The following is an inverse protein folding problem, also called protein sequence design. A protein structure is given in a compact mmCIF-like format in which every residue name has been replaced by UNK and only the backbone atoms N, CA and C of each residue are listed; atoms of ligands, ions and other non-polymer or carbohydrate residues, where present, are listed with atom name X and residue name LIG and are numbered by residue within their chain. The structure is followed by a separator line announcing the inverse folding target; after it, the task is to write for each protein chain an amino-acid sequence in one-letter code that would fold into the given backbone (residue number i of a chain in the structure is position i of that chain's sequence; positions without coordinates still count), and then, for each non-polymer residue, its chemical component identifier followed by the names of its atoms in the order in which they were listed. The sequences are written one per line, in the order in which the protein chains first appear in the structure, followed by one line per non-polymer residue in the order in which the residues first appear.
data_IF_079145778286
#
_entry.id   IF_079145778286
#
_cell.length_a   1.000
_cell.length_b   1.000
_cell.length_c   1.000
_cell.angle_alpha   90.00
_cell.angle_beta   90.00
_cell.angle_gamma   90.00
#
_symmetry.space_group_name_H-M   'P 1'
#
loop_
_entity.id
_entity.type
_entity.pdbx_description
1 polymer ?
#
# COMPACT_ATOMS: atom_id res chain seq x y z
N UNK A 1 1.18 65.02 -16.86
CA UNK A 1 1.61 63.71 -16.54
C UNK A 1 0.93 62.85 -14.97
N UNK A 2 0.41 61.46 -15.50
CA UNK A 2 -0.38 61.11 -14.10
C UNK A 2 0.22 59.20 -14.29
N UNK A 3 1.21 59.10 -13.13
CA UNK A 3 2.16 57.85 -13.38
C UNK A 3 0.78 56.60 -12.71
N UNK A 4 1.10 55.36 -14.14
CA UNK A 4 0.33 54.47 -13.89
C UNK A 4 0.67 53.60 -12.49
N UNK A 5 -0.80 53.26 -12.02
CA UNK A 5 -0.93 52.39 -10.64
C UNK A 5 -0.93 50.59 -11.23
N UNK A 6 0.56 50.27 -11.32
CA UNK A 6 0.45 48.27 -11.20
C UNK A 6 -0.33 48.04 -10.00
N UNK A 7 -1.19 47.28 -10.77
CA UNK A 7 -2.59 46.54 -9.59
C UNK A 7 -1.77 44.94 -9.68
N UNK A 8 -1.13 45.06 -8.28
CA UNK A 8 -0.04 43.47 -7.81
C UNK A 8 -1.58 42.50 -7.75
N UNK A 9 -1.88 41.47 -8.17
CA UNK A 9 -2.82 40.63 -8.11
C UNK A 9 -2.53 39.73 -6.84
N UNK A 10 -3.66 39.50 -5.76
CA UNK A 10 -3.25 38.90 -4.61
C UNK A 10 -3.39 37.39 -4.43
N UNK A 11 -4.53 37.17 -5.97
CA UNK A 11 -4.69 35.55 -6.05
C UNK A 11 -3.83 34.55 -6.58
N UNK A 12 -3.10 34.66 -6.89
CA UNK A 12 -1.86 33.66 -7.03
C UNK A 12 -1.54 33.16 -6.07
N UNK A 13 -1.07 33.92 -5.10
CA UNK A 13 -0.29 33.54 -4.32
C UNK A 13 -1.08 31.75 -3.14
N UNK A 14 -2.04 32.73 -2.75
CA UNK A 14 -3.51 31.79 -2.10
C UNK A 14 -3.34 30.07 -3.22
N UNK A 15 -4.02 30.47 -4.44
CA UNK A 15 -3.72 29.35 -4.77
C UNK A 15 -2.88 27.97 -4.54
N UNK A 16 -2.12 28.44 -5.06
CA UNK A 16 -0.28 27.64 -4.81
C UNK A 16 -0.17 27.11 -3.77
N UNK A 17 -0.82 27.50 -2.25
CA UNK A 17 -0.96 27.32 -1.46
C UNK A 17 -1.96 25.90 -0.72
N UNK A 18 -2.61 26.18 -1.21
CA UNK A 18 -3.62 25.09 -1.62
C UNK A 18 -3.47 24.18 -2.14
N UNK A 19 -3.10 23.84 -3.65
CA UNK A 19 -2.58 22.90 -4.37
C UNK A 19 -1.29 22.18 -3.50
N UNK A 20 -0.50 22.81 -3.40
CA UNK A 20 0.93 22.33 -2.33
C UNK A 20 0.67 21.36 -1.39
N UNK A 21 -0.66 21.73 -0.51
CA UNK A 21 -1.31 21.01 1.05
C UNK A 21 -2.03 19.82 0.16
N UNK A 22 -2.73 19.93 -0.63
CA UNK A 22 -3.38 18.91 -1.53
C UNK A 22 -2.15 17.86 -2.15
N UNK A 23 -1.49 18.38 -2.86
CA UNK A 23 -0.47 17.34 -3.10
C UNK A 23 0.48 16.16 -2.08
N UNK A 24 0.85 17.20 -1.13
CA UNK A 24 1.20 16.45 -0.16
C UNK A 24 0.67 15.35 0.82
N UNK A 25 -0.77 15.71 0.76
CA UNK A 25 -2.04 14.37 1.34
C UNK A 25 -2.10 13.63 0.11
N UNK A 26 -1.62 13.63 -0.88
CA UNK A 26 -2.05 12.46 -1.83
C UNK A 26 -1.34 11.78 -1.75
N UNK A 27 0.48 12.11 -1.56
CA UNK A 27 1.44 10.95 -1.50
C UNK A 27 1.54 10.52 -0.61
N UNK A 28 1.19 10.80 0.62
CA UNK A 28 0.64 9.99 2.19
C UNK A 28 -0.06 8.79 1.50
N UNK A 29 -0.83 8.80 0.94
CA UNK A 29 -1.80 7.86 0.86
C UNK A 29 -1.54 6.89 -0.52
N UNK A 30 -0.41 7.28 -1.06
CA UNK A 30 -0.52 6.33 -2.39
C UNK A 30 1.21 5.56 -2.40
N UNK A 31 1.69 5.38 -0.96
CA UNK A 31 2.65 4.72 -0.54
C UNK A 31 2.22 3.11 0.14
N UNK A 32 1.11 2.90 -0.05
CA UNK A 32 0.17 1.84 -0.39
C UNK A 32 1.10 0.65 -1.88
N UNK A 33 2.41 -0.45 -1.38
CA UNK A 33 2.49 -1.09 -2.14
C UNK A 33 1.30 -2.17 -2.29
N UNK A 34 1.66 -2.62 -3.83
CA UNK A 34 0.37 -3.55 -4.27
C UNK A 34 0.77 -4.99 -3.48
N UNK A 35 0.19 -5.14 -2.60
CA UNK A 35 -0.06 -6.39 -1.72
C UNK A 35 -0.01 -7.56 -2.61
N UNK A 36 -0.82 -7.99 -3.43
CA UNK A 36 -0.75 -8.86 -4.57
C UNK A 36 0.37 -9.15 -5.43
N UNK A 37 0.96 -8.08 -6.00
CA UNK A 37 2.27 -8.60 -6.41
C UNK A 37 3.65 -8.70 -5.30
N UNK A 38 3.37 -8.25 -3.64
CA UNK A 38 4.29 -8.52 -3.06
C UNK A 38 4.15 -9.95 -2.76
N UNK A 39 2.85 -10.74 -2.26
CA UNK A 39 2.30 -12.37 -2.32
C UNK A 39 3.31 -13.26 -3.48
N UNK A 40 2.62 -12.70 -4.89
CA UNK A 40 3.33 -13.50 -5.93
C UNK A 40 4.51 -13.66 -6.08
N UNK A 41 5.59 -12.32 -6.05
CA UNK A 41 6.91 -12.15 -6.14
C UNK A 41 7.63 -12.96 -4.72
N UNK A 42 7.12 -12.86 -3.56
CA UNK A 42 7.70 -13.40 -2.62
C UNK A 42 7.45 -15.15 -2.10
N UNK A 43 6.18 -15.16 -2.27
CA UNK A 43 5.51 -16.41 -1.33
C UNK A 43 6.07 -17.43 -2.44
N UNK A 44 5.58 -17.32 -3.34
CA UNK A 44 5.61 -18.47 -4.08
C UNK A 44 7.01 -19.70 -4.29
N UNK A 45 8.24 -19.20 -3.32
CA UNK A 45 9.17 -20.05 -4.03
C UNK A 45 9.61 -20.96 -3.02
N UNK A 46 8.69 -21.34 -1.83
CA UNK A 46 8.62 -22.35 -1.13
C UNK A 46 7.44 -23.52 -1.45
N UNK A 47 6.59 -22.66 -1.02
CA UNK A 47 4.63 -23.67 -1.43
C UNK A 47 3.77 -22.35 -2.48
N UNK A 48 3.00 -23.38 -3.02
CA UNK A 48 1.95 -23.28 -4.12
C UNK A 48 1.44 -21.91 -3.43
N UNK A 49 0.07 -21.32 -3.71
CA UNK A 49 -0.84 -20.20 -3.54
C UNK A 49 -1.86 -20.79 -2.59
N UNK A 50 -1.56 -22.44 -2.77
CA UNK A 50 -2.95 -22.62 -1.80
C UNK A 50 -3.18 -22.81 -0.65
N UNK A 51 -1.75 -22.63 0.20
CA UNK A 51 -1.53 -21.87 1.31
C UNK A 51 -2.21 -20.19 1.90
N UNK A 52 -2.32 -19.83 0.85
CA UNK A 52 -3.37 -18.11 0.68
C UNK A 52 -4.65 -18.71 0.48
N UNK A 53 -4.95 -19.41 -0.58
CA UNK A 53 -6.61 -19.43 -1.14
C UNK A 53 -7.77 -20.05 -0.55
N UNK A 54 -6.45 -21.69 0.74
CA UNK A 54 -7.46 -22.31 1.24
C UNK A 54 -7.82 -21.73 2.60
N UNK A 55 -7.03 -20.84 3.16
CA UNK A 55 -7.59 -20.19 4.32
C UNK A 55 -8.65 -19.28 4.38
N UNK A 56 -9.95 -19.58 5.29
CA UNK A 56 -10.83 -18.67 5.33
C UNK A 56 -11.13 -17.94 6.66
N UNK A 57 -9.97 -17.73 7.66
CA UNK A 57 -10.13 -16.43 8.26
C UNK A 57 -9.62 -14.75 7.69
N UNK A 58 -10.16 -13.72 8.15
CA UNK A 58 -10.20 -12.61 7.69
C UNK A 58 -9.44 -11.97 8.51
N UNK A 59 -8.74 -12.62 9.99
CA UNK A 59 -8.28 -11.97 11.18
C UNK A 59 -6.95 -11.69 10.66
N UNK A 60 -6.89 -10.30 11.31
CA UNK A 60 -5.75 -9.27 10.53
C UNK A 60 -4.64 -9.84 11.37
N UNK A 61 -4.84 -10.37 12.88
CA UNK A 61 -3.64 -10.77 13.79
C UNK A 61 -3.26 -11.70 13.23
N UNK A 62 -4.05 -12.97 13.02
CA UNK A 62 -3.80 -14.38 12.63
C UNK A 62 -2.74 -14.15 11.20
N UNK A 63 -3.18 -13.36 10.41
CA UNK A 63 -2.72 -13.11 9.50
C UNK A 63 -0.52 -12.51 9.18
N UNK A 64 -0.92 -11.92 10.33
CA UNK A 64 0.46 -11.11 10.83
C UNK A 64 1.07 -12.27 11.57
N UNK A 65 1.08 -12.87 12.24
CA UNK A 65 1.31 -14.08 12.74
C UNK A 65 1.97 -15.25 11.88
N UNK A 66 1.15 -15.20 10.86
CA UNK A 66 1.04 -16.48 9.42
C UNK A 66 2.45 -16.02 8.83
N UNK A 67 2.09 -14.44 8.70
CA UNK A 67 3.46 -14.11 7.29
C UNK A 67 4.97 -13.83 8.12
N UNK A 68 4.57 -13.81 9.53
CA UNK A 68 6.06 -13.14 10.73
C UNK A 68 6.74 -14.77 10.46
N UNK A 69 5.90 -15.71 10.92
CA UNK A 69 6.44 -17.30 10.53
C UNK A 69 6.71 -17.57 9.06
N UNK A 70 6.86 -16.82 8.43
CA UNK A 70 7.37 -17.21 6.80
C UNK A 70 8.54 -16.28 7.08
N UNK A 71 8.66 -15.20 7.56
CA UNK A 71 9.72 -14.59 7.36
C UNK A 71 10.71 -15.28 7.73
N UNK A 72 10.41 -16.00 9.55
CA UNK A 72 11.70 -17.02 9.86
C UNK A 72 12.24 -17.70 9.30
N UNK A 73 11.57 -18.53 8.02
CA UNK A 73 11.66 -19.50 7.09
C UNK A 73 13.10 -18.99 6.21
N UNK A 74 13.07 -17.48 6.20
CA UNK A 74 14.16 -17.05 4.87
C UNK A 74 14.18 -15.95 5.39
N UNK A 75 15.60 -15.21 5.64
CA UNK A 75 15.94 -14.15 6.02
C UNK A 75 15.56 -13.07 4.54
N UNK A 76 15.24 -12.04 5.34
CA UNK A 76 15.43 -10.99 3.84
C UNK A 76 13.64 -10.93 3.18
N UNK A 77 12.81 -12.40 3.70
CA UNK A 77 11.84 -12.43 2.63
C UNK A 77 10.97 -10.92 2.22
N UNK A 78 10.52 -10.45 3.38
CA UNK A 78 9.87 -9.04 3.40
C UNK A 78 10.46 -7.87 5.09
N UNK A 79 10.46 -7.31 4.62
CA UNK A 79 11.01 -5.85 5.43
C UNK A 79 9.50 -6.26 6.69
N UNK A 80 9.67 -5.40 7.84
CA UNK A 80 8.70 -5.03 8.40
C UNK A 80 7.37 -4.39 8.30
N UNK A 81 7.47 -3.28 7.32
CA UNK A 81 6.51 -2.78 6.33
C UNK A 81 5.68 -3.59 5.47
N UNK A 82 6.71 -4.23 4.66
CA UNK A 82 5.81 -5.25 3.82
C UNK A 82 5.13 -6.17 4.46
N UNK A 83 5.59 -6.75 5.54
CA UNK A 83 4.73 -7.84 6.48
C UNK A 83 3.39 -7.02 7.07
N UNK A 84 3.08 -6.22 7.37
CA UNK A 84 1.91 -5.46 8.23
C UNK A 84 1.15 -5.12 6.60
N UNK A 85 1.52 -5.03 5.65
CA UNK A 85 1.04 -4.85 4.21
C UNK A 85 0.39 -6.14 3.49
N UNK A 86 1.48 -7.55 3.49
CA UNK A 86 0.88 -8.41 3.01
C UNK A 86 -0.42 -8.96 4.06
N UNK A 87 0.04 -9.41 5.16
CA UNK A 87 -0.74 -9.09 6.58
C UNK A 87 -2.25 -8.89 6.19
N UNK A 88 -2.36 -7.12 5.67
CA UNK A 88 -3.70 -6.51 5.89
C UNK A 88 -4.48 -6.72 4.61
N UNK A 89 -3.38 -7.55 3.30
CA UNK A 89 -3.97 -7.55 2.34
C UNK A 89 -4.76 -8.97 2.03
N UNK A 90 -3.55 -10.43 2.87
CA UNK A 90 -4.51 -11.28 2.95
C UNK A 90 -5.70 -11.88 3.82
N UNK A 91 -6.13 -10.94 5.09
CA UNK A 91 -6.77 -10.65 5.81
C UNK A 91 -7.97 -10.01 5.07
N UNK A 92 -7.98 -9.17 4.45
CA UNK A 92 -8.98 -8.72 3.13
C UNK A 92 -9.42 -10.05 2.26
N UNK A 93 -10.22 -10.64 2.20
CA UNK A 93 -11.18 -11.61 1.32
C UNK A 93 -11.32 -11.45 0.05
N UNK A 94 -11.76 -9.96 -0.24
CA UNK A 94 -12.15 -9.62 -1.84
C UNK A 94 -10.41 -9.23 -2.26
N UNK A 95 -9.95 -8.66 -1.41
CA UNK A 95 -8.29 -8.13 -2.08
C UNK A 95 -7.47 -9.72 -2.20
N UNK A 96 -7.38 -10.63 -1.53
CA UNK A 96 -7.23 -11.67 -1.16
C UNK A 96 -7.45 -13.07 -2.56
N UNK A 97 -9.32 -13.00 -2.81
CA UNK A 97 -9.78 -13.47 -4.09
C UNK A 97 -9.19 -13.16 -5.70
N UNK A 98 -8.48 -11.79 -5.38
CA UNK A 98 -7.83 -11.23 -6.53
C UNK A 98 -6.51 -12.11 -7.42
N UNK A 99 -5.83 -13.48 -6.33
CA UNK A 99 -4.60 -13.77 -5.90
C UNK A 99 -5.11 -15.51 -6.57
N UNK A 100 -6.72 -15.61 -6.02
CA UNK A 100 -7.19 -16.82 -6.22
C UNK A 100 -7.98 -17.63 -7.18
N UNK A 101 -8.15 -16.45 -7.92
CA UNK A 101 -8.92 -16.66 -9.41
C UNK A 101 -8.36 -16.89 -11.04
N UNK A 102 -7.28 -17.67 -10.32
CA UNK A 102 -6.49 -17.79 -11.87
C UNK A 102 -5.57 -19.04 -11.38
N UNK A 103 -5.61 -19.91 -10.09
CA UNK A 103 -4.31 -20.92 -10.19
C UNK A 103 -5.03 -22.67 -9.74
#
# INVERSE_FOLDING_TARGET
MIPGRKRRRPGMARAVLFFATAMLFAVCLAQAGDGSALVTQRCLGCHGMEKNCEVTTTDPDWWTETVLRMVEYKNGLLSEDEVARVALFLADDQQRSTLCSSN
#
